data_IF_002321590845
#
_entry.id   IF_002321590845
#
_cell.length_a   1.000
_cell.length_b   1.000
_cell.length_c   1.000
_cell.angle_alpha   90.00
_cell.angle_beta   90.00
_cell.angle_gamma   90.00
#
_symmetry.space_group_name_H-M   'P 1'
#
loop_
_entity.id
_entity.type
_entity.pdbx_description
1 polymer ?
#
# COMPACT_ATOMS: atom_id res chain seq x y z
N UNK A 1 43.20 74.22 23.68
CA UNK A 1 41.65 73.85 24.23
C UNK A 1 40.72 74.12 22.71
N UNK A 2 40.23 73.76 21.99
CA UNK A 2 39.22 74.28 20.68
C UNK A 2 39.37 73.16 19.73
N UNK A 3 37.59 73.41 19.65
CA UNK A 3 36.33 72.31 19.40
C UNK A 3 36.52 71.76 17.92
N UNK A 4 36.39 70.19 17.77
CA UNK A 4 36.98 69.11 16.68
C UNK A 4 35.06 69.24 16.07
N UNK A 5 35.08 69.30 15.27
CA UNK A 5 33.83 69.79 14.74
C UNK A 5 33.89 68.47 13.50
N UNK A 6 32.74 67.44 13.87
CA UNK A 6 32.63 66.28 13.27
C UNK A 6 31.79 66.56 11.84
N UNK A 7 32.35 65.68 11.18
CA UNK A 7 31.85 65.45 9.20
C UNK A 7 31.43 64.13 9.49
N UNK A 8 29.96 64.02 9.47
CA UNK A 8 29.69 62.70 9.15
C UNK A 8 29.55 62.09 7.64
N UNK A 9 30.16 61.24 6.76
CA UNK A 9 29.77 60.71 5.75
C UNK A 9 29.12 59.48 5.33
N UNK A 10 28.21 59.31 4.23
CA UNK A 10 27.11 58.13 4.09
C UNK A 10 27.87 56.63 3.80
N UNK A 11 27.35 55.79 4.46
CA UNK A 11 27.85 54.44 4.44
C UNK A 11 27.10 53.50 3.28
N UNK A 12 28.74 52.82 2.37
CA UNK A 12 27.44 52.36 1.23
C UNK A 12 27.54 50.96 2.04
N UNK A 13 26.48 50.25 1.84
CA UNK A 13 26.43 48.80 2.56
C UNK A 13 26.52 47.60 0.78
N UNK A 14 27.40 47.34 0.97
CA UNK A 14 27.69 45.67 0.06
C UNK A 14 27.91 44.75 0.78
N UNK A 15 26.77 43.83 0.90
CA UNK A 15 27.43 42.48 1.14
C UNK A 15 27.79 41.45 -0.01
N UNK A 16 29.04 41.37 0.76
CA UNK A 16 30.17 40.13 0.31
C UNK A 16 29.88 39.20 1.50
N UNK A 17 29.69 37.80 1.22
CA UNK A 17 29.59 36.63 2.44
C UNK A 17 30.36 35.21 1.21
N UNK A 18 31.40 34.77 1.61
CA UNK A 18 31.94 33.89 0.98
C UNK A 18 31.69 32.67 1.88
N UNK A 19 31.03 31.26 1.62
CA UNK A 19 31.52 30.35 1.84
C UNK A 19 32.21 29.58 2.62
N UNK A 20 31.35 29.25 4.38
CA UNK A 20 31.63 28.02 4.83
C UNK A 20 30.35 26.36 4.83
N UNK A 21 31.52 26.12 4.14
CA UNK A 21 30.62 24.81 3.56
C UNK A 21 29.99 24.18 5.47
N UNK A 22 29.04 23.21 5.80
CA UNK A 22 28.81 22.02 6.45
C UNK A 22 28.66 20.99 5.69
N UNK A 23 29.67 19.79 5.47
CA UNK A 23 29.69 18.45 5.32
C UNK A 23 27.90 18.16 6.55
N UNK A 24 26.89 17.51 5.67
CA UNK A 24 26.03 17.05 7.17
C UNK A 24 24.81 16.42 6.55
N UNK A 25 24.58 14.95 6.28
CA UNK A 25 23.88 14.43 6.00
C UNK A 25 23.17 14.33 4.34
N UNK A 26 23.46 14.10 3.35
CA UNK A 26 22.90 13.27 2.25
C UNK A 26 21.05 12.92 2.77
N UNK A 27 20.48 14.53 2.14
CA UNK A 27 19.10 14.46 1.78
C UNK A 27 18.74 12.62 1.98
N UNK A 28 18.18 12.02 2.99
CA UNK A 28 17.54 10.53 3.29
C UNK A 28 16.30 11.18 2.08
N UNK A 29 16.29 11.11 1.31
CA UNK A 29 15.27 10.34 -0.10
C UNK A 29 14.46 9.50 1.28
N UNK A 30 13.06 10.16 1.74
CA UNK A 30 12.39 9.41 1.90
C UNK A 30 12.09 7.96 1.65
N UNK A 31 12.54 7.04 1.47
CA UNK A 31 12.68 5.65 1.16
C UNK A 31 11.02 5.38 1.28
N UNK A 32 10.67 5.58 -0.13
CA UNK A 32 9.42 5.73 -0.09
C UNK A 32 9.08 3.77 0.26
N UNK A 33 8.70 3.63 1.47
CA UNK A 33 8.80 2.01 1.72
C UNK A 33 7.84 1.33 1.48
N UNK A 34 8.23 0.06 0.83
CA UNK A 34 7.31 -0.99 0.61
C UNK A 34 6.64 -1.16 2.18
N UNK A 35 5.59 -1.70 1.84
CA UNK A 35 4.94 -1.66 3.08
C UNK A 35 4.03 -2.95 2.76
N UNK A 36 4.15 -3.93 4.07
CA UNK A 36 3.13 -5.08 4.00
C UNK A 36 1.84 -5.10 3.89
N UNK A 37 0.84 -5.66 3.31
CA UNK A 37 -0.72 -6.10 3.04
C UNK A 37 -0.61 -6.68 4.19
N UNK A 38 -1.51 -6.37 5.01
CA UNK A 38 -2.25 -6.42 6.19
C UNK A 38 -3.45 -7.86 5.52
N UNK A 39 -2.94 -9.26 5.90
CA UNK A 39 -3.78 -9.72 6.05
C UNK A 39 -4.61 -10.80 6.87
N UNK A 40 -5.51 -11.05 6.95
CA UNK A 40 -6.59 -11.86 7.77
C UNK A 40 -7.87 -12.59 7.11
N UNK A 41 -8.32 -13.48 7.44
CA UNK A 41 -9.17 -14.68 7.07
C UNK A 41 -10.46 -13.93 7.94
N UNK A 42 -11.53 -14.23 7.15
CA UNK A 42 -13.00 -13.44 7.95
C UNK A 42 -13.55 -14.45 7.48
N UNK A 43 -13.37 -15.39 6.92
CA UNK A 43 -14.09 -16.96 7.16
C UNK A 43 -13.41 -18.31 6.50
N UNK A 44 -13.84 -19.24 6.79
CA UNK A 44 -13.20 -20.88 6.15
C UNK A 44 -14.60 -21.65 6.07
N UNK A 45 -15.17 -21.67 5.79
CA UNK A 45 -16.05 -22.82 5.80
C UNK A 45 -15.53 -24.13 5.58
N UNK A 46 -14.03 -24.61 5.37
CA UNK A 46 -14.12 -25.71 4.83
C UNK A 46 -13.71 -26.24 3.49
N UNK A 47 -14.19 -25.57 2.50
CA UNK A 47 -14.58 -25.67 1.26
C UNK A 47 -13.86 -24.09 0.42
N UNK A 48 -14.50 -23.09 1.12
CA UNK A 48 -14.32 -21.94 0.82
C UNK A 48 -13.44 -20.83 1.95
N UNK A 49 -12.47 -20.23 1.74
CA UNK A 49 -12.02 -19.33 2.55
C UNK A 49 -12.13 -17.60 2.03
N UNK A 50 -12.19 -16.48 2.94
CA UNK A 50 -12.63 -15.54 2.25
C UNK A 50 -11.13 -14.61 3.22
N UNK A 51 -10.33 -13.96 2.17
CA UNK A 51 -9.17 -13.28 2.94
C UNK A 51 -9.79 -11.64 2.92
N UNK A 52 -9.40 -10.58 3.93
CA UNK A 52 -9.22 -9.47 3.60
C UNK A 52 -7.89 -8.70 3.58
N UNK A 53 -7.48 -8.11 3.06
CA UNK A 53 -6.34 -7.44 2.04
C UNK A 53 -6.66 -6.44 2.65
N UNK A 54 -5.94 -5.36 3.33
CA UNK A 54 -5.64 -4.08 3.73
C UNK A 54 -4.51 -3.44 3.29
N UNK A 55 -4.63 -2.48 2.46
CA UNK A 55 -3.58 -1.61 1.80
C UNK A 55 -4.04 -0.10 2.37
N UNK A 56 -3.26 0.37 3.20
CA UNK A 56 -3.82 2.12 3.50
C UNK A 56 -3.90 2.79 2.35
N UNK A 57 -4.87 3.43 2.81
CA UNK A 57 -5.29 4.86 1.78
C UNK A 57 -5.49 4.20 0.51
N UNK A 58 -6.57 2.90 0.21
CA UNK A 58 -7.17 2.44 -0.92
C UNK A 58 -8.27 3.04 -1.00
N UNK A 59 -8.70 3.37 -2.52
CA UNK A 59 -10.22 3.72 -2.58
C UNK A 59 -10.43 3.13 -3.54
N UNK A 60 -11.87 2.60 -3.33
CA UNK A 60 -12.71 2.01 -4.55
C UNK A 60 -13.15 2.79 -5.76
N UNK A 61 -13.03 2.60 -6.90
CA UNK A 61 -13.66 3.54 -7.98
C UNK A 61 -15.15 3.47 -7.80
N UNK A 62 -15.94 4.50 -7.84
CA UNK A 62 -17.09 4.75 -8.17
C UNK A 62 -17.38 4.59 -8.82
N UNK A 63 -18.41 3.47 -9.70
CA UNK A 63 -18.35 3.33 -11.11
C UNK A 63 -19.81 4.41 -11.41
N UNK A 64 -20.00 5.29 -12.09
CA UNK A 64 -21.00 5.80 -12.17
C UNK A 64 -22.32 4.92 -13.14
N UNK A 65 -22.21 3.22 -13.19
CA UNK A 65 -22.99 2.88 -13.53
C UNK A 65 -23.21 1.56 -12.28
N UNK A 66 -24.05 1.48 -11.58
CA UNK A 66 -24.78 0.48 -10.64
C UNK A 66 -24.17 -0.77 -10.77
N UNK A 67 -23.45 -0.81 -9.56
CA UNK A 67 -22.93 -2.25 -9.11
C UNK A 67 -22.51 -3.70 -10.27
N UNK A 68 -21.31 -3.70 -11.01
CA UNK A 68 -20.87 -4.66 -11.62
C UNK A 68 -19.72 -5.20 -10.14
N UNK A 69 -20.54 -6.27 -9.66
CA UNK A 69 -19.36 -6.89 -8.91
C UNK A 69 -18.80 -8.16 -9.76
N UNK A 70 -17.49 -7.65 -10.48
CA UNK A 70 -17.27 -7.59 -11.10
C UNK A 70 -15.94 -9.10 -10.52
N UNK A 71 -16.53 -10.16 -11.00
CA UNK A 71 -16.64 -11.51 -10.68
C UNK A 71 -15.30 -11.87 -12.01
N UNK A 72 -14.11 -11.37 -11.65
CA UNK A 72 -12.82 -11.89 -12.58
C UNK A 72 -12.93 -13.14 -12.60
N UNK A 73 -13.27 -14.00 -14.10
CA UNK A 73 -13.01 -15.58 -13.85
C UNK A 73 -11.34 -15.90 -14.70
N UNK A 74 -10.71 -14.76 -14.20
CA UNK A 74 -9.21 -14.65 -14.94
C UNK A 74 -8.53 -13.60 -14.02
N UNK A 75 -7.19 -13.16 -14.28
CA UNK A 75 -6.81 -12.45 -13.73
C UNK A 75 -6.76 -10.85 -14.17
N UNK A 76 -7.62 -10.28 -15.03
CA UNK A 76 -8.49 -9.49 -15.45
C UNK A 76 -8.16 -8.20 -14.29
N UNK A 77 -6.81 -7.32 -14.58
CA UNK A 77 -6.18 -6.66 -13.29
C UNK A 77 -7.06 -5.95 -12.43
N UNK A 78 -6.83 -6.07 -10.78
CA UNK A 78 -7.74 -5.92 -9.80
C UNK A 78 -7.83 -4.26 -9.80
N UNK A 79 -6.24 -3.64 -10.40
CA UNK A 79 -6.78 -2.05 -10.68
C UNK A 79 -7.98 -1.72 -10.89
N UNK A 80 -8.66 -2.29 -12.08
CA UNK A 80 -9.50 -1.92 -12.16
C UNK A 80 -10.79 -1.39 -11.24
N UNK A 81 -10.62 -2.03 -10.29
CA UNK A 81 -11.61 -1.49 -9.22
C UNK A 81 -11.03 -0.82 -8.21
N UNK A 82 -10.33 -0.07 -8.19
CA UNK A 82 -9.24 0.83 -7.56
C UNK A 82 -9.58 2.32 -8.53
N UNK A 83 -9.50 3.26 -7.56
CA UNK A 83 -9.36 4.69 -8.10
C UNK A 83 -8.04 5.26 -8.02
N UNK A 84 -7.30 4.80 -7.22
CA UNK A 84 -6.00 5.19 -6.86
C UNK A 84 -4.92 4.14 -6.77
N UNK A 85 -5.20 3.37 -7.15
CA UNK A 85 -4.49 1.94 -7.17
C UNK A 85 -4.22 1.11 -7.88
N UNK A 86 -2.68 0.73 -8.25
CA UNK A 86 -2.44 -0.17 -9.49
C UNK A 86 -1.97 -1.18 -9.10
N UNK A 87 -2.07 -2.40 -9.39
CA UNK A 87 -1.18 -3.56 -9.37
C UNK A 87 -0.48 -3.92 -10.44
N UNK A 88 1.01 -3.85 -10.10
CA UNK A 88 2.26 -4.31 -10.80
C UNK A 88 2.20 -5.40 -10.89
N UNK A 89 2.60 -6.33 -9.88
CA UNK A 89 2.77 -7.58 -10.57
C UNK A 89 1.44 -8.69 -9.57
N UNK A 90 1.28 -9.16 -10.19
CA UNK A 90 0.01 -10.34 -9.48
C UNK A 90 0.53 -11.56 -9.86
N UNK A 91 0.46 -13.08 -9.16
CA UNK A 91 0.57 -14.36 -9.17
C UNK A 91 -0.15 -14.76 -8.23
N UNK A 92 -0.78 -15.65 -8.71
CA UNK A 92 -2.21 -16.44 -7.81
C UNK A 92 -1.87 -17.97 -8.25
N UNK A 93 -1.30 -18.91 -7.52
CA UNK A 93 -0.79 -20.10 -8.02
C UNK A 93 -2.13 -21.43 -6.82
N UNK A 94 -2.05 -22.54 -7.05
CA UNK A 94 -2.47 -23.19 -6.04
C UNK A 94 -1.92 -23.23 -5.08
N UNK A 95 -0.59 -22.34 -4.58
CA UNK A 95 -0.23 -22.55 -3.15
C UNK A 95 0.64 -21.21 -2.48
N UNK A 96 0.92 -20.71 -3.63
CA UNK A 96 1.16 -18.92 -3.45
C UNK A 96 0.34 -17.89 -3.74
N UNK A 97 0.38 -16.76 -3.05
CA UNK A 97 0.16 -15.16 -3.83
C UNK A 97 0.83 -14.58 -3.61
N UNK A 98 1.32 -13.71 -4.37
CA UNK A 98 2.24 -12.45 -4.50
C UNK A 98 1.60 -11.64 -5.32
N UNK A 99 1.59 -10.25 -5.02
CA UNK A 99 1.70 -9.08 -5.62
C UNK A 99 2.17 -7.62 -5.29
N UNK A 100 2.09 -6.62 -6.00
CA UNK A 100 2.74 -5.76 -5.63
C UNK A 100 1.53 -4.40 -5.82
N UNK A 101 1.06 -3.71 -4.84
CA UNK A 101 0.12 -2.48 -5.56
C UNK A 101 0.60 -1.15 -5.07
N UNK A 102 0.93 -0.09 -5.99
CA UNK A 102 1.22 0.74 -6.03
C UNK A 102 -0.26 1.77 -5.25
N UNK A 103 -0.29 2.29 -4.56
CA UNK A 103 -1.58 3.34 -4.07
C UNK A 103 -0.85 4.86 -3.77
N UNK A 104 -2.00 5.50 -4.84
CA UNK A 104 -1.28 6.97 -5.06
C UNK A 104 -2.14 7.77 -3.93
N UNK A 105 -1.11 8.49 -2.59
CA UNK A 105 -2.30 9.38 -1.74
C UNK A 105 -2.07 10.47 -2.08
N UNK A 106 -3.60 10.71 -2.37
CA UNK A 106 -3.85 12.27 -2.29
C UNK A 106 -3.24 13.28 -0.66
N UNK A 107 -2.31 13.42 -1.02
CA UNK A 107 -1.95 15.18 0.05
C UNK A 107 -2.82 16.09 -0.72
N UNK A 108 -3.39 17.10 0.52
CA UNK A 108 -3.90 18.18 0.00
C UNK A 108 -2.83 19.19 -0.92
N UNK A 109 -3.56 19.72 -1.65
CA UNK A 109 -2.13 20.64 -2.52
C UNK A 109 -1.53 21.35 -1.54
N UNK A 110 -0.12 21.19 -0.63
CA UNK A 110 0.81 22.30 -0.75
C UNK A 110 1.66 22.09 -1.56
N UNK A 111 1.84 23.58 -2.11
CA UNK A 111 3.40 23.84 -3.16
C UNK A 111 3.94 22.91 -3.05
N UNK A 112 4.20 22.12 -3.79
CA UNK A 112 4.99 20.81 -3.86
C UNK A 112 4.82 19.73 -4.83
N UNK A 113 5.68 18.94 -5.44
CA UNK A 113 5.54 17.52 -6.32
C UNK A 113 4.41 16.88 -4.98
N UNK A 114 2.88 16.82 -5.94
CA UNK A 114 1.83 16.08 -5.10
C UNK A 114 1.51 15.00 -4.79
N UNK A 115 2.42 13.90 -5.53
CA UNK A 115 2.63 12.37 -6.45
C UNK A 115 3.16 11.26 -5.16
N UNK A 116 2.78 11.42 -4.17
CA UNK A 116 3.62 10.13 -3.27
C UNK A 116 2.58 8.67 -3.55
N UNK A 117 3.77 7.91 -4.08
CA UNK A 117 3.17 6.44 -4.34
C UNK A 117 3.51 5.92 -3.04
N UNK A 118 2.63 4.87 -2.51
CA UNK A 118 2.85 4.24 -1.60
C UNK A 118 2.80 2.69 -1.88
N UNK A 119 3.92 1.69 -1.72
CA UNK A 119 4.30 0.43 -2.55
C UNK A 119 3.73 -0.55 -1.26
N UNK A 120 2.58 -1.53 -1.66
CA UNK A 120 2.61 -2.27 -0.70
C UNK A 120 2.51 -3.68 -1.22
N UNK A 121 3.18 -5.00 -0.45
CA UNK A 121 3.41 -5.78 -1.14
C UNK A 121 2.93 -7.13 -0.33
N UNK A 122 2.32 -8.13 -1.03
CA UNK A 122 2.08 -9.71 -0.39
C UNK A 122 2.81 -10.59 -1.07
N UNK A 123 3.43 -11.35 -0.14
CA UNK A 123 4.14 -12.20 -0.31
C UNK A 123 3.89 -13.73 0.23
N UNK A 124 3.07 -14.67 0.09
CA UNK A 124 2.85 -15.50 1.10
C UNK A 124 3.18 -16.62 0.12
N UNK A 125 4.14 -17.65 -0.25
CA UNK A 125 4.81 -18.36 -0.05
C UNK A 125 4.58 -19.52 -0.23
N UNK A 126 3.37 -20.14 0.74
CA UNK A 126 2.86 -21.41 1.02
C UNK A 126 1.52 -21.12 2.22
N UNK A 127 0.46 -21.53 1.37
CA UNK A 127 -0.47 -21.48 2.04
C UNK A 127 -0.84 -22.75 2.74
N UNK A 128 -1.52 -22.47 3.77
CA UNK A 128 -2.27 -23.36 4.81
C UNK A 128 -2.55 -24.44 4.27
N UNK A 129 -3.45 -24.64 2.85
CA UNK A 129 -3.42 -25.42 1.87
C UNK A 129 -3.54 -25.03 0.55
N UNK A 130 -3.58 -25.98 0.08
CA UNK A 130 -4.13 -25.88 -1.75
C UNK A 130 -5.58 -25.07 -2.03
N UNK A 131 -5.82 -24.39 -3.17
CA UNK A 131 -6.50 -23.51 -3.74
C UNK A 131 -6.66 -23.31 -5.11
N UNK A 132 -7.76 -23.13 -5.92
CA UNK A 132 -8.06 -23.34 -7.16
C UNK A 132 -8.00 -21.38 -7.13
N UNK A 133 -6.61 -21.28 -7.67
CA UNK A 133 -6.47 -20.12 -8.68
C UNK A 133 -7.12 -19.58 -9.45
N UNK A 134 -8.39 -20.62 -10.47
CA UNK A 134 -8.77 -20.00 -11.73
C UNK A 134 -9.88 -19.53 -11.34
N UNK A 135 -10.50 -20.26 -9.64
CA UNK A 135 -11.95 -19.89 -9.26
C UNK A 135 -11.52 -18.56 -8.01
N UNK A 136 -10.74 -17.86 -7.85
CA UNK A 136 -10.93 -16.52 -7.40
C UNK A 136 -11.35 -15.49 -7.54
N UNK A 137 -12.24 -15.03 -6.48
CA UNK A 137 -12.70 -13.87 -6.85
C UNK A 137 -12.38 -12.92 -5.99
N UNK A 138 -11.62 -11.79 -6.55
CA UNK A 138 -11.46 -10.54 -6.01
C UNK A 138 -12.67 -9.31 -6.17
N UNK A 139 -12.80 -9.19 -4.72
CA UNK A 139 -13.96 -7.57 -4.67
C UNK A 139 -13.11 -6.44 -4.38
N UNK A 140 -13.23 -5.48 -4.31
CA UNK A 140 -12.85 -4.29 -3.02
C UNK A 140 -14.28 -3.76 -2.61
N UNK A 141 -14.12 -4.00 -1.29
CA UNK A 141 -15.36 -3.73 -0.44
C UNK A 141 -15.22 -1.96 0.35
N UNK A 142 -15.91 -1.31 0.19
CA UNK A 142 -16.05 0.64 1.06
C UNK A 142 -17.24 0.41 2.33
N UNK A 143 -16.86 -0.13 3.35
CA UNK A 143 -17.18 -0.31 4.71
C UNK A 143 -17.88 1.57 5.03
N UNK A 144 -18.62 1.76 5.77
CA UNK A 144 -19.12 2.73 6.27
C UNK A 144 -18.23 3.44 6.91
N UNK A 145 -16.76 3.41 7.56
CA UNK A 145 -15.92 4.00 7.93
C UNK A 145 -15.08 4.45 6.62
N UNK A 146 -15.41 3.99 5.83
CA UNK A 146 -14.47 4.59 4.33
C UNK A 146 -13.15 4.10 4.37
N UNK A 147 -12.84 3.03 4.92
CA UNK A 147 -11.64 2.53 4.75
C UNK A 147 -11.77 1.57 3.27
N UNK A 148 -11.18 1.27 2.93
CA UNK A 148 -11.07 -0.07 1.26
C UNK A 148 -10.48 -1.02 1.82
N UNK A 149 -10.67 -2.01 1.65
CA UNK A 149 -10.13 -2.85 1.53
C UNK A 149 -10.46 -4.32 0.29
N UNK A 150 -9.63 -5.16 0.11
CA UNK A 150 -9.98 -5.90 -0.66
C UNK A 150 -10.21 -7.34 -0.28
N UNK A 151 -11.34 -7.60 -0.94
CA UNK A 151 -11.99 -8.91 -0.25
C UNK A 151 -11.27 -10.13 -1.38
N UNK A 152 -10.63 -11.42 -1.13
CA UNK A 152 -10.10 -12.34 -1.92
C UNK A 152 -10.87 -14.04 -1.05
N UNK A 153 -12.02 -14.29 -2.57
CA UNK A 153 -12.17 -15.36 -2.09
C UNK A 153 -11.22 -16.68 -2.65
N UNK A 154 -11.71 -17.70 -1.69
CA UNK A 154 -10.24 -18.77 -2.81
C UNK A 154 -11.36 -20.02 -2.38
N UNK A 155 -11.00 -21.10 -3.37
CA UNK A 155 -11.93 -21.95 -3.00
C UNK A 155 -10.90 -23.44 -2.73
N UNK A 156 -10.82 -24.53 -1.85
CA UNK A 156 -9.65 -25.13 -1.49
C UNK A 156 -9.57 -26.24 -2.12
N UNK A 157 -8.34 -26.98 -2.51
CA UNK A 157 -8.62 -28.01 -3.35
C UNK A 157 -7.50 -29.27 -2.57
N UNK A 158 -7.60 -28.92 -1.35
CA UNK A 158 -6.64 -30.26 -0.32
C UNK A 158 -7.15 -29.44 1.04
N UNK A 159 -6.83 -30.34 2.23
CA UNK A 159 -6.53 -30.22 3.38
C UNK A 159 -7.62 -29.53 3.80
N UNK A 160 -9.03 -29.71 3.44
CA UNK A 160 -10.11 -28.95 3.98
C UNK A 160 -10.28 -29.17 5.00
N UNK A 161 -10.01 -29.39 6.48
CA UNK A 161 -10.17 -29.63 7.63
C UNK A 161 -8.91 -28.32 8.25
N UNK A 162 -8.27 -28.47 7.79
CA UNK A 162 -7.49 -27.25 8.06
C UNK A 162 -7.87 -25.45 8.37
N UNK A 163 -8.03 -25.48 9.34
CA UNK A 163 -8.92 -23.73 9.52
C UNK A 163 -8.09 -22.59 9.76
N UNK A 164 -7.95 -22.02 8.53
CA UNK A 164 -6.97 -20.48 8.29
C UNK A 164 -7.14 -19.78 9.22
N UNK A 165 -8.28 -19.34 9.51
CA UNK A 165 -8.70 -18.84 10.80
C UNK A 165 -8.04 -19.21 12.27
N UNK A 166 -8.12 -20.26 12.64
CA UNK A 166 -7.35 -20.82 13.65
C UNK A 166 -5.76 -20.62 13.35
N UNK A 167 -5.45 -21.57 12.52
CA UNK A 167 -4.02 -21.03 11.62
C UNK A 167 -3.33 -19.88 11.91
N UNK A 168 -3.96 -18.73 11.83
CA UNK A 168 -3.54 -17.35 11.81
C UNK A 168 -3.50 -16.71 13.05
N UNK A 169 -4.52 -17.31 13.80
CA UNK A 169 -4.73 -16.77 15.19
C UNK A 169 -3.47 -17.40 16.09
N UNK A 170 -2.99 -18.81 15.56
CA UNK A 170 -2.03 -19.93 16.08
C UNK A 170 -0.24 -18.66 16.23
N UNK A 171 -0.27 -18.71 15.02
CA UNK A 171 1.06 -18.46 13.80
C UNK A 171 1.14 -17.15 13.21
N UNK A 172 0.28 -16.38 13.70
CA UNK A 172 0.14 -15.01 13.20
C UNK A 172 0.54 -14.79 11.54
N UNK A 173 0.75 -15.53 10.94
CA UNK A 173 0.46 -15.54 9.60
C UNK A 173 -0.57 -16.74 9.18
N UNK A 174 -0.62 -16.60 7.53
CA UNK A 174 -0.85 -17.60 6.84
C UNK A 174 -0.22 -18.20 5.93
N UNK A 175 1.41 -17.61 6.12
CA UNK A 175 2.22 -18.02 5.29
C UNK A 175 3.14 -19.48 5.94
N UNK A 176 2.56 -20.73 5.50
CA UNK A 176 3.18 -21.74 6.32
C UNK A 176 4.60 -22.35 5.87
N UNK A 177 5.33 -21.29 5.02
CA UNK A 177 6.83 -21.13 4.89
C UNK A 177 7.67 -20.84 5.94
N UNK A 178 6.86 -19.85 6.52
CA UNK A 178 7.32 -19.09 7.47
C UNK A 178 6.96 -19.39 9.28
N UNK A 179 6.77 -20.57 9.25
CA UNK A 179 6.24 -21.07 10.35
C UNK A 179 7.21 -22.85 10.76
#
# INVERSE_FOLDING_TARGET
>A
MDEVREKEYPIPSTSTKMKSSPTGSSDSVDSIGTRPVVVTVISDSGAKVQLMLKAFGLKKKKSLLNSIVTHFKKPGSPSKLLSNGQFTNFDLTSTSIGFTLNVQSDKKKKKGNGNRVDTFVLDIKQLPSSVNAESAEFEVMEPSSGECFILLSLIKTDNLNVNWKEFLSSHGTIDASSI
#
